data_IF_874699708208
#
_entry.id   IF_874699708208
#
_cell.length_a   1.000
_cell.length_b   1.000
_cell.length_c   1.000
_cell.angle_alpha   90.00
_cell.angle_beta   90.00
_cell.angle_gamma   90.00
#
_symmetry.space_group_name_H-M   'P 1'
#
loop_
_entity.id
_entity.type
_entity.pdbx_description
1 polymer ?
#
# COMPACT_ATOMS: atom_id res chain seq x y z
N UNK A 1 27.02 -25.83 -6.99
CA UNK A 1 26.05 -26.17 -7.17
C UNK A 1 25.33 -25.64 -8.39
N UNK A 2 24.75 -26.75 -9.32
CA UNK A 2 24.34 -26.83 -10.75
C UNK A 2 23.05 -26.57 -10.88
N UNK A 3 21.93 -25.92 -9.78
CA UNK A 3 20.83 -25.47 -10.26
C UNK A 3 20.77 -23.90 -11.04
N UNK A 4 19.74 -24.71 -12.21
CA UNK A 4 19.69 -23.50 -13.15
C UNK A 4 18.48 -22.46 -12.45
N UNK A 5 18.85 -21.15 -13.00
CA UNK A 5 17.15 -20.10 -12.94
C UNK A 5 15.80 -21.17 -12.82
N UNK A 6 15.90 -21.40 -13.79
CA UNK A 6 14.30 -22.56 -14.10
C UNK A 6 13.77 -23.46 -13.19
N UNK A 7 14.77 -23.47 -11.93
CA UNK A 7 14.47 -24.68 -11.12
C UNK A 7 14.57 -23.99 -9.48
N UNK A 8 14.73 -22.86 -9.82
CA UNK A 8 14.87 -22.06 -8.11
C UNK A 8 13.08 -21.99 -7.70
N UNK A 9 12.72 -21.52 -6.58
CA UNK A 9 11.27 -21.20 -6.26
C UNK A 9 10.62 -20.05 -6.67
N UNK A 10 9.72 -19.26 -6.83
CA UNK A 10 9.66 -17.82 -7.49
C UNK A 10 10.27 -16.88 -6.27
N UNK A 11 10.24 -17.14 -5.11
CA UNK A 11 10.99 -16.08 -4.03
C UNK A 11 12.81 -16.19 -4.46
N UNK A 12 12.81 -17.56 -4.59
CA UNK A 12 14.17 -18.24 -5.07
C UNK A 12 14.93 -16.83 -6.14
N UNK A 13 13.83 -16.85 -6.94
CA UNK A 13 14.05 -16.24 -8.13
C UNK A 13 14.18 -14.67 -8.40
N UNK A 14 13.19 -14.14 -7.02
CA UNK A 14 13.01 -12.67 -6.91
C UNK A 14 14.21 -12.71 -6.29
N UNK A 15 14.68 -12.87 -4.98
CA UNK A 15 16.48 -12.78 -3.87
C UNK A 15 17.39 -12.83 -5.45
N UNK A 16 17.75 -14.10 -6.19
CA UNK A 16 18.26 -13.70 -6.96
C UNK A 16 18.72 -12.49 -8.36
N UNK A 17 17.18 -11.98 -8.22
CA UNK A 17 16.89 -10.71 -9.36
C UNK A 17 17.41 -9.49 -9.11
N UNK A 18 16.99 -9.60 -7.05
CA UNK A 18 17.31 -8.37 -6.11
C UNK A 18 19.12 -8.65 -6.36
N UNK A 19 19.69 -9.83 -5.87
CA UNK A 19 21.07 -10.19 -5.97
C UNK A 19 21.47 -9.43 -7.13
N UNK A 20 21.36 -9.71 -8.31
CA UNK A 20 21.96 -9.05 -9.69
C UNK A 20 21.89 -7.67 -9.92
N UNK A 21 20.77 -7.19 -9.01
CA UNK A 21 20.62 -5.91 -9.35
C UNK A 21 21.63 -5.05 -7.95
N UNK A 22 21.99 -5.53 -7.43
CA UNK A 22 22.35 -4.77 -6.09
C UNK A 22 24.32 -5.16 -5.90
N UNK A 23 24.44 -6.15 -7.05
CA UNK A 23 25.96 -6.79 -7.01
C UNK A 23 27.04 -5.50 -7.18
N UNK A 24 26.32 -4.92 -8.01
CA UNK A 24 27.46 -3.60 -8.47
C UNK A 24 27.60 -2.43 -7.67
N UNK A 25 26.59 -2.81 -6.29
CA UNK A 25 26.48 -1.28 -5.48
C UNK A 25 26.33 -0.31 -5.96
N UNK A 26 25.68 0.03 -6.54
CA UNK A 26 24.81 0.80 -7.20
C UNK A 26 24.49 1.72 -6.30
N UNK A 27 24.05 3.00 -6.29
CA UNK A 27 24.24 4.38 -5.71
C UNK A 27 22.56 4.39 -5.88
N UNK A 28 21.70 4.03 -6.58
CA UNK A 28 20.47 3.86 -6.95
C UNK A 28 19.56 2.81 -7.61
N UNK A 29 18.72 2.37 -6.97
CA UNK A 29 18.20 0.61 -7.70
C UNK A 29 16.70 1.06 -7.82
N UNK A 30 15.90 0.73 -8.92
CA UNK A 30 14.76 0.52 -9.21
C UNK A 30 14.04 -1.03 -9.35
N UNK A 31 13.22 -0.96 -8.73
CA UNK A 31 12.13 -1.59 -8.19
C UNK A 31 10.73 -2.09 -8.69
N UNK A 32 10.49 -2.52 -9.56
CA UNK A 32 9.20 -2.85 -10.22
C UNK A 32 8.41 -4.26 -9.60
N UNK A 33 7.42 -3.74 -9.04
CA UNK A 33 6.61 -4.51 -8.15
C UNK A 33 7.02 -5.77 -7.46
N UNK A 34 7.91 -5.49 -6.58
CA UNK A 34 9.21 -6.53 -6.03
C UNK A 34 8.67 -7.87 -5.12
N UNK A 35 7.33 -7.30 -4.32
CA UNK A 35 6.51 -8.25 -4.07
C UNK A 35 5.43 -8.71 -4.61
N UNK A 36 4.93 -8.42 -5.55
CA UNK A 36 3.99 -8.98 -6.27
C UNK A 36 3.96 -10.54 -6.75
N UNK A 37 2.95 -11.24 -6.54
CA UNK A 37 2.27 -12.76 -6.40
C UNK A 37 3.82 -13.59 -5.52
N UNK A 38 3.95 -13.01 -4.30
CA UNK A 38 4.82 -13.70 -3.52
C UNK A 38 3.41 -13.68 -2.19
N UNK A 39 3.96 -14.66 -2.06
CA UNK A 39 3.46 -15.10 -0.26
C UNK A 39 3.78 -14.27 1.10
N UNK A 40 2.92 -13.97 2.31
CA UNK A 40 3.41 -13.23 2.98
C UNK A 40 4.64 -13.71 3.60
N UNK A 41 5.36 -14.46 3.72
CA UNK A 41 6.77 -14.89 4.06
C UNK A 41 7.82 -14.68 3.14
N UNK A 42 7.45 -14.65 2.12
CA UNK A 42 8.60 -14.51 0.88
C UNK A 42 8.47 -12.84 0.88
N UNK A 43 7.59 -11.85 1.05
CA UNK A 43 7.47 -10.89 0.84
C UNK A 43 8.40 -10.03 2.17
N UNK A 44 7.52 -10.15 3.01
CA UNK A 44 8.91 -9.67 4.11
C UNK A 44 10.16 -9.92 3.62
N UNK A 45 10.34 -11.16 2.88
CA UNK A 45 12.32 -11.58 2.61
C UNK A 45 12.52 -9.99 1.57
N UNK A 46 11.84 -10.12 0.88
CA UNK A 46 11.96 -8.74 0.10
C UNK A 46 11.69 -7.07 0.81
N UNK A 47 11.11 -7.31 2.05
CA UNK A 47 10.84 -5.63 2.49
C UNK A 47 12.12 -5.75 3.28
N UNK A 48 12.81 -6.99 3.94
CA UNK A 48 14.12 -6.71 4.62
C UNK A 48 15.36 -6.53 4.12
N UNK A 49 15.35 -6.58 3.24
CA UNK A 49 16.52 -6.34 1.87
C UNK A 49 16.87 -5.30 1.57
N UNK A 50 15.25 -4.66 0.98
CA UNK A 50 15.16 -3.50 1.05
C UNK A 50 15.22 -2.61 1.90
N UNK A 51 15.07 -3.12 3.05
CA UNK A 51 15.86 -1.85 4.47
C UNK A 51 17.03 -2.09 4.37
N UNK A 52 17.43 -3.33 4.27
CA UNK A 52 19.18 -3.36 4.42
C UNK A 52 19.98 -2.39 3.46
N UNK A 53 19.42 -2.33 2.05
CA UNK A 53 19.88 -1.45 0.87
C UNK A 53 19.70 0.06 1.25
N UNK A 54 18.33 0.71 1.66
CA UNK A 54 18.83 1.51 2.45
C UNK A 54 19.29 2.04 3.56
N UNK A 55 19.62 0.86 4.42
CA UNK A 55 20.29 1.40 5.55
C UNK A 55 22.12 1.80 5.11
N UNK A 56 21.83 0.90 3.98
CA UNK A 56 23.83 1.20 3.41
C UNK A 56 23.89 2.44 2.46
N UNK A 57 22.74 3.08 2.42
CA UNK A 57 22.58 4.63 2.04
C UNK A 57 22.36 4.42 0.09
N UNK A 58 22.28 3.41 -0.19
CA UNK A 58 21.40 2.95 -1.79
C UNK A 58 19.66 4.16 -1.60
N UNK A 59 20.03 4.88 -2.57
CA UNK A 59 18.77 4.82 -3.47
C UNK A 59 17.65 4.50 -3.62
N UNK A 60 16.26 4.18 -3.65
CA UNK A 60 15.52 3.39 -3.93
C UNK A 60 14.29 3.64 -4.47
N UNK A 61 13.76 3.20 -6.03
CA UNK A 61 12.66 3.69 -6.16
C UNK A 61 11.95 2.21 -6.40
N UNK A 62 10.26 2.23 -5.90
CA UNK A 62 9.82 1.47 -6.02
C UNK A 62 8.39 1.39 -6.57
N UNK A 63 7.82 0.65 -7.24
CA UNK A 63 6.34 0.45 -7.61
C UNK A 63 6.06 -0.47 -7.07
N UNK A 64 4.98 -0.15 -6.46
CA UNK A 64 4.19 -0.84 -5.47
C UNK A 64 1.96 -0.66 -5.34
N UNK A 65 1.29 -1.59 -5.67
CA UNK A 65 0.05 -1.44 -5.52
C UNK A 65 -0.35 -1.76 -4.48
N UNK A 66 0.58 -2.44 -3.30
CA UNK A 66 0.61 -2.49 -1.86
C UNK A 66 0.71 -1.19 -0.97
N UNK A 67 -0.28 -0.51 -0.40
CA UNK A 67 -0.43 0.28 0.49
C UNK A 67 0.38 0.02 1.96
N UNK A 68 0.20 -0.96 2.08
CA UNK A 68 1.43 -1.85 3.49
C UNK A 68 2.81 -1.28 2.99
N UNK A 69 3.17 -1.98 2.07
CA UNK A 69 4.49 -2.04 1.49
C UNK A 69 5.22 -0.32 1.21
N UNK A 70 3.99 0.47 0.47
CA UNK A 70 4.28 1.98 0.92
C UNK A 70 4.72 2.28 2.23
N UNK A 71 3.68 1.87 2.49
CA UNK A 71 3.81 2.58 4.21
C UNK A 71 4.95 2.20 5.11
N UNK A 72 5.73 1.53 5.15
CA UNK A 72 6.44 0.49 5.37
C UNK A 72 8.32 0.53 4.93
N UNK A 73 8.19 0.94 3.88
CA UNK A 73 9.51 0.90 3.14
C UNK A 73 9.72 2.41 2.10
N UNK A 74 8.65 3.30 2.24
CA UNK A 74 8.82 4.34 1.83
C UNK A 74 8.86 5.59 2.26
N UNK A 75 10.18 6.50 1.98
CA UNK A 75 10.20 7.81 2.77
C UNK A 75 9.00 8.85 1.71
N UNK A 76 9.02 8.69 1.06
CA UNK A 76 7.82 9.71 0.08
C UNK A 76 7.55 8.63 -0.99
N UNK A 77 5.80 8.70 -1.08
CA UNK A 77 5.38 8.77 -1.99
C UNK A 77 4.39 9.33 -2.92
N UNK A 78 4.50 8.59 -4.03
CA UNK A 78 3.72 9.36 -5.62
C UNK A 78 3.00 8.36 -6.15
N UNK A 79 1.48 8.76 -5.73
CA UNK A 79 0.60 8.17 -6.02
C UNK A 79 -0.65 8.43 -7.97
N UNK A 80 -0.50 7.72 -8.56
CA UNK A 80 -0.46 7.91 -9.97
C UNK A 80 -1.93 7.31 -10.37
N UNK A 81 -2.67 8.07 -11.23
CA UNK A 81 -3.51 7.35 -11.82
C UNK A 81 -3.65 7.94 -12.97
N UNK A 82 -4.35 7.36 -14.17
CA UNK A 82 -4.21 7.90 -15.76
C UNK A 82 -3.24 8.61 -16.22
N UNK A 83 -1.54 7.63 -15.84
CA UNK A 83 -0.51 8.68 -16.26
C UNK A 83 0.32 10.30 -15.56
N UNK A 84 -0.70 10.53 -14.52
CA UNK A 84 -0.70 11.93 -13.80
C UNK A 84 -0.45 11.16 -12.08
N UNK A 85 0.26 12.08 -12.01
CA UNK A 85 0.60 12.34 -10.19
C UNK A 85 -0.35 13.08 -9.48
N UNK A 86 -0.90 12.77 -8.70
CA UNK A 86 -2.32 12.79 -7.86
C UNK A 86 -2.48 12.97 -6.72
N UNK A 87 -1.51 12.56 -6.07
CA UNK A 87 -1.02 13.28 -4.69
C UNK A 87 0.73 12.61 -4.50
N UNK A 88 1.69 12.99 -3.56
CA UNK A 88 2.93 13.07 -3.49
C UNK A 88 3.19 13.87 -2.43
N UNK A 89 4.15 13.82 -1.49
CA UNK A 89 4.30 13.77 -0.68
C UNK A 89 5.35 12.71 0.52
N UNK A 90 6.16 13.09 1.77
CA UNK A 90 6.45 12.09 2.70
C UNK A 90 5.32 11.34 2.90
N UNK A 91 5.89 9.85 2.98
CA UNK A 91 4.53 8.92 3.78
C UNK A 91 4.12 9.40 4.79
N UNK A 92 4.31 9.53 5.97
CA UNK A 92 3.87 10.21 6.98
C UNK A 92 2.73 11.31 7.18
N UNK A 93 3.26 12.63 6.10
CA UNK A 93 2.49 13.67 5.95
C UNK A 93 0.64 13.05 5.25
N UNK A 94 1.33 12.28 4.38
CA UNK A 94 0.15 11.78 3.28
C UNK A 94 -1.07 10.73 4.25
N UNK A 95 -0.22 9.95 4.81
CA UNK A 95 -1.04 9.11 6.34
C UNK A 95 -1.80 10.43 6.73
N UNK A 96 -1.15 11.12 7.31
CA UNK A 96 -1.79 12.23 8.23
C UNK A 96 -2.82 12.88 7.32
N UNK A 97 -2.44 13.82 6.10
CA UNK A 97 -3.58 14.07 5.32
C UNK A 97 -4.75 13.26 5.16
N UNK A 98 -4.36 12.22 4.93
CA UNK A 98 -5.54 10.80 4.32
C UNK A 98 -6.56 10.80 5.89
N UNK A 99 -5.94 11.46 6.64
CA UNK A 99 -6.67 11.14 8.45
C UNK A 99 -7.27 12.07 8.33
N UNK A 100 -7.20 13.89 7.93
CA UNK A 100 -7.86 14.98 8.03
C UNK A 100 -8.42 15.14 6.71
N UNK A 101 -8.07 14.41 5.79
CA UNK A 101 -8.87 14.58 4.32
C UNK A 101 -9.79 13.99 4.90
N UNK A 102 -11.13 14.02 5.73
CA UNK A 102 -12.34 12.86 5.73
C UNK A 102 -12.47 11.75 5.52
N UNK A 103 -11.32 10.80 6.01
CA UNK A 103 -11.01 9.57 6.21
C UNK A 103 -12.31 9.01 6.37
N UNK A 104 -13.28 8.99 4.95
CA UNK A 104 -14.37 8.17 4.57
C UNK A 104 -14.69 6.72 5.22
N UNK A 105 -14.42 6.65 6.68
CA UNK A 105 -14.42 5.45 6.89
C UNK A 105 -15.96 5.09 6.80
N UNK A 106 -16.64 5.07 5.60
CA UNK A 106 -17.95 4.26 5.43
C UNK A 106 -17.89 2.97 5.59
N UNK A 107 -18.79 2.35 6.40
CA UNK A 107 -19.41 1.29 6.17
C UNK A 107 -20.78 1.18 6.03
N UNK A 108 -20.76 0.27 4.40
CA UNK A 108 -21.87 0.30 4.10
C UNK A 108 -23.09 -1.26 4.44
N UNK A 109 -23.58 -0.71 4.55
CA UNK A 109 -24.82 -2.44 4.62
C UNK A 109 -26.01 -2.11 3.98
N UNK A 110 -26.29 -3.25 3.42
CA UNK A 110 -27.69 -3.11 2.70
C UNK A 110 -28.87 -3.71 3.76
N UNK A 111 -29.78 -3.27 3.31
CA UNK A 111 -30.98 -3.27 3.99
C UNK A 111 -32.28 -3.32 3.79
N UNK A 112 -33.09 -4.10 4.10
CA UNK A 112 -34.72 -3.95 3.53
C UNK A 112 -35.08 -2.62 3.68
N UNK A 113 -35.86 -2.62 2.58
CA UNK A 113 -36.82 -1.32 2.49
C UNK A 113 -37.39 -1.13 3.66
N UNK A 114 -37.69 -0.07 4.12
CA UNK A 114 -38.22 0.40 5.75
C UNK A 114 -37.52 0.00 6.69
N UNK A 115 -36.11 -0.26 7.24
CA UNK A 115 -35.53 -0.52 8.43
C UNK A 115 -34.98 0.72 8.56
N UNK A 116 -35.84 1.22 9.69
CA UNK A 116 -36.14 2.12 10.47
C UNK A 116 -34.66 2.83 10.90
N UNK A 117 -33.83 4.15 10.66
CA UNK A 117 -32.41 4.31 11.21
C UNK A 117 -32.27 5.04 12.43
N UNK A 118 -33.09 4.82 13.29
CA UNK A 118 -33.24 5.80 14.40
C UNK A 118 -32.38 5.38 15.55
N UNK A 119 -32.61 4.06 15.77
CA UNK A 119 -32.03 2.87 16.54
C UNK A 119 -30.70 2.77 16.44
N UNK A 120 -30.61 2.83 15.03
CA UNK A 120 -29.02 2.62 14.65
C UNK A 120 -28.12 3.72 15.01
N UNK A 121 -28.67 5.10 14.27
CA UNK A 121 -27.92 5.99 14.92
C UNK A 121 -27.53 6.28 16.42
N UNK A 122 -28.75 5.80 17.13
CA UNK A 122 -27.97 6.49 18.43
C UNK A 122 -27.20 5.84 19.06
N UNK A 123 -27.41 4.27 18.99
CA UNK A 123 -26.45 2.80 18.61
C UNK A 123 -24.78 3.38 18.61
N UNK A 124 -25.16 4.04 17.10
CA UNK A 124 -23.60 4.38 16.93
C UNK A 124 -22.91 5.93 17.24
N UNK A 125 -23.98 6.37 17.67
CA UNK A 125 -23.89 7.91 18.43
C UNK A 125 -23.00 7.47 19.74
N UNK A 126 -23.70 6.67 20.24
CA UNK A 126 -23.13 5.91 22.04
C UNK A 126 -21.64 5.31 21.32
N UNK A 127 -21.43 4.94 20.38
CA UNK A 127 -19.81 4.65 20.32
C UNK A 127 -18.95 5.83 19.45
N UNK A 128 -19.04 6.97 19.80
CA UNK A 128 -18.31 8.18 19.01
C UNK A 128 -17.84 8.23 18.39
N UNK A 129 -18.61 8.06 17.16
CA UNK A 129 -18.74 8.18 15.54
C UNK A 129 -20.03 9.37 15.25
N UNK A 130 -19.21 10.42 14.71
CA UNK A 130 -19.68 11.65 13.88
C UNK A 130 -21.40 11.57 13.32
N UNK A 131 -22.04 12.04 13.39
CA UNK A 131 -23.42 11.85 12.00
C UNK A 131 -23.16 12.29 11.27
N UNK A 132 -23.05 10.99 10.23
CA UNK A 132 -22.77 11.54 8.90
C UNK A 132 -23.96 10.51 8.14
N UNK A 133 -25.33 10.49 8.84
CA UNK A 133 -26.31 10.20 7.74
C UNK A 133 -26.60 11.02 6.84
N UNK A 134 -25.86 11.26 5.87
CA UNK A 134 -25.84 11.64 4.42
C UNK A 134 -26.18 10.90 3.49
N UNK A 135 -27.63 10.71 2.92
CA UNK A 135 -27.69 9.71 1.05
C UNK A 135 -26.66 10.99 0.32
N UNK A 136 -25.31 10.21 -0.74
CA UNK A 136 -24.79 11.10 -1.15
C UNK A 136 -25.67 11.52 -1.99
N UNK A 137 -25.26 13.04 -2.58
CA UNK A 137 -25.86 13.73 -3.70
C UNK A 137 -24.67 13.86 -4.87
N UNK A 138 -25.46 12.87 -5.70
CA UNK A 138 -25.26 13.03 -6.91
C UNK A 138 -24.33 12.04 -7.35
N UNK A 139 -24.35 10.70 -7.88
CA UNK A 139 -23.97 10.33 -8.77
C UNK A 139 -25.07 9.92 -10.44
N UNK A 140 -25.34 10.86 -10.94
CA UNK A 140 -25.81 10.65 -12.27
C UNK A 140 -24.60 10.57 -13.39
N UNK A 141 -24.83 9.59 -13.74
CA UNK A 141 -24.26 9.05 -15.19
C UNK A 141 -24.79 9.75 -16.13
#
# INVERSE_FOLDING_TARGET
ARTTVRRLSGGQRQRLALAAAIVGRPEVVFLDEPSAGMDPQSRHAVWELVRELRAEGVGIVLTTHLMDEAEDLADHVYVVDQGKVIAAGATRDLLETGADGEADRTVRFEATPGLGLDGLSEALAGAGLPDGAGAPAAWSV
#
